data_IF_814901636552
#
_entry.id   IF_814901636552
#
_cell.length_a   1.000
_cell.length_b   1.000
_cell.length_c   1.000
_cell.angle_alpha   90.00
_cell.angle_beta   90.00
_cell.angle_gamma   90.00
#
_symmetry.space_group_name_H-M   'P 1'
#
loop_
_entity.id
_entity.type
_entity.pdbx_description
1 polymer ?
#
# COMPACT_ATOMS: atom_id res chain seq x y z
N UNK A 1 -6.86 7.59 -6.19
CA UNK A 1 -5.48 7.63 -6.18
C UNK A 1 -4.41 8.42 -6.74
N UNK A 2 -5.24 9.53 -7.75
CA UNK A 2 -4.93 10.38 -7.92
C UNK A 2 -4.43 11.36 -7.51
N UNK A 3 -4.65 11.80 -6.32
CA UNK A 3 -4.26 12.75 -5.43
C UNK A 3 -3.17 11.96 -4.83
N UNK A 4 -3.16 10.82 -4.20
CA UNK A 4 -1.63 10.26 -3.48
C UNK A 4 -0.88 9.78 -4.02
N UNK A 5 -0.72 9.77 -5.15
CA UNK A 5 0.19 9.88 -6.83
C UNK A 5 1.05 10.85 -6.53
N UNK A 6 0.34 12.02 -7.04
CA UNK A 6 0.49 13.69 -6.66
C UNK A 6 1.33 13.84 -5.66
N UNK A 7 0.21 13.30 -4.56
CA UNK A 7 1.01 14.31 -3.20
C UNK A 7 2.23 13.55 -2.99
N UNK A 8 2.60 12.22 -3.00
CA UNK A 8 3.27 11.87 -2.39
C UNK A 8 4.44 11.09 -3.61
N UNK A 9 4.50 11.33 -4.62
CA UNK A 9 5.14 10.55 -5.79
C UNK A 9 5.60 9.08 -5.58
N UNK A 10 4.20 8.87 -5.50
CA UNK A 10 4.39 7.09 -5.06
C UNK A 10 3.48 6.28 -6.23
N UNK A 11 4.29 5.20 -6.66
CA UNK A 11 3.21 4.42 -7.90
C UNK A 11 2.03 3.57 -7.10
N UNK A 12 1.62 4.22 -6.52
CA UNK A 12 -0.09 3.79 -5.80
C UNK A 12 -0.82 3.33 -6.74
N UNK A 13 -1.30 2.54 -7.24
CA UNK A 13 -2.32 1.96 -8.31
C UNK A 13 -2.89 0.80 -7.39
N UNK A 14 -4.15 0.49 -8.17
CA UNK A 14 -5.30 -0.23 -7.02
C UNK A 14 -4.26 -1.73 -8.15
N UNK A 15 -4.34 -2.22 -7.23
CA UNK A 15 -3.88 -3.72 -7.88
C UNK A 15 -2.39 -3.50 -8.05
N UNK A 16 -1.35 -2.49 -7.05
CA UNK A 16 -0.04 -2.46 -6.96
C UNK A 16 0.31 -3.16 -5.35
N UNK A 17 0.91 -3.86 -5.61
CA UNK A 17 2.03 -5.07 -4.72
C UNK A 17 3.16 -4.29 -4.27
N UNK A 18 3.08 -3.95 -2.51
CA UNK A 18 3.84 -3.36 -1.86
C UNK A 18 4.28 -4.83 -0.78
N UNK A 19 5.01 -4.05 0.03
CA UNK A 19 5.73 -4.78 1.13
C UNK A 19 5.45 -3.62 2.64
N UNK A 20 5.04 -3.76 3.43
CA UNK A 20 4.76 -2.91 4.64
C UNK A 20 5.91 -3.73 5.38
N UNK A 21 6.50 -2.94 5.96
CA UNK A 21 7.39 -3.32 7.13
C UNK A 21 6.61 -3.06 8.54
N UNK A 22 6.44 -3.80 9.12
CA UNK A 22 5.51 -3.81 10.81
C UNK A 22 6.62 -3.95 11.53
N UNK A 23 7.80 -4.04 11.52
CA UNK A 23 9.00 -4.39 12.44
C UNK A 23 8.74 -5.02 14.02
N UNK A 24 7.18 -5.54 13.88
CA UNK A 24 7.03 -6.23 15.17
C UNK A 24 6.79 -7.61 14.80
N UNK A 25 6.46 -7.82 13.31
CA UNK A 25 5.69 -8.89 12.69
C UNK A 25 6.68 -9.47 11.45
N UNK A 26 7.38 -9.32 11.22
CA UNK A 26 8.52 -8.86 10.11
C UNK A 26 7.65 -8.29 8.87
N UNK A 27 8.42 -8.10 7.82
CA UNK A 27 7.82 -7.74 7.06
C UNK A 27 6.54 -8.64 5.99
N UNK A 28 5.75 -7.53 5.51
CA UNK A 28 4.31 -8.43 5.38
C UNK A 28 3.88 -7.74 3.76
N UNK A 29 3.62 -9.28 2.69
CA UNK A 29 2.92 -8.44 1.78
C UNK A 29 1.88 -7.87 1.46
N UNK A 30 1.68 -7.16 1.00
CA UNK A 30 0.18 -6.59 0.35
C UNK A 30 -0.39 -6.04 -0.70
N UNK A 31 -1.33 -6.06 -1.18
CA UNK A 31 -2.03 -5.55 -2.54
C UNK A 31 -3.12 -4.29 -1.99
N UNK A 32 -2.78 -3.22 -2.85
CA UNK A 32 -3.38 -2.13 -2.52
C UNK A 32 -4.77 -2.12 -3.97
N UNK A 33 -5.98 -2.58 -2.57
CA UNK A 33 -7.31 -2.64 -2.88
C UNK A 33 -7.91 -1.32 -3.23
N UNK A 34 -7.75 -0.67 -2.70
CA UNK A 34 -8.08 1.33 -2.97
C UNK A 34 -7.62 2.41 -1.92
N UNK A 35 -8.03 3.25 -1.81
CA UNK A 35 -7.55 4.75 -1.20
C UNK A 35 -8.89 5.14 -0.39
N UNK A 36 -8.74 5.55 0.48
CA UNK A 36 -9.62 6.43 0.88
C UNK A 36 -9.00 7.68 1.69
N UNK A 37 -9.43 9.30 0.94
CA UNK A 37 -8.59 10.46 1.56
C UNK A 37 -7.14 10.26 1.15
N UNK A 38 -6.24 10.71 2.22
CA UNK A 38 -4.76 10.32 1.94
C UNK A 38 -3.85 9.26 2.36
N UNK A 39 -4.93 7.98 2.68
CA UNK A 39 -4.38 6.81 2.94
C UNK A 39 -4.82 5.19 1.43
N UNK A 40 -4.07 4.34 1.60
CA UNK A 40 -4.15 2.98 1.38
C UNK A 40 -4.90 2.36 1.72
N UNK A 41 -5.80 1.58 1.05
CA UNK A 41 -6.36 0.31 1.77
C UNK A 41 -5.32 -0.52 0.87
N UNK A 42 -4.93 -1.71 1.70
CA UNK A 42 -4.39 -2.44 1.16
C UNK A 42 -5.00 -4.03 1.93
N UNK A 43 -4.74 -5.06 1.52
CA UNK A 43 -5.37 -6.50 1.58
C UNK A 43 -3.78 -7.02 1.84
N UNK A 44 -3.45 -7.48 3.05
CA UNK A 44 -2.33 -8.38 3.14
C UNK A 44 -2.51 -9.62 2.83
N UNK A 45 -1.39 -10.16 2.39
CA UNK A 45 -1.15 -11.46 2.03
C UNK A 45 -1.57 -12.80 3.05
N UNK A 46 -2.79 -13.61 3.24
CA UNK A 46 -3.10 -14.24 4.31
C UNK A 46 -4.31 -13.73 5.08
N UNK A 47 -4.10 -12.42 5.16
CA UNK A 47 -5.25 -11.89 6.17
C UNK A 47 -6.70 -11.24 4.93
N UNK A 48 -7.79 -11.31 5.34
CA UNK A 48 -8.71 -10.94 4.77
C UNK A 48 -9.36 -9.80 4.97
N UNK A 49 -8.47 -9.16 5.90
CA UNK A 49 -9.03 -7.53 6.53
C UNK A 49 -7.87 -6.11 5.77
N UNK A 50 -8.40 -5.80 5.39
CA UNK A 50 -8.68 -4.65 4.58
C UNK A 50 -7.49 -3.52 5.70
N UNK A 51 -6.50 -3.30 5.72
CA UNK A 51 -6.10 -1.97 6.30
C UNK A 51 -5.67 -1.15 5.42
N UNK A 52 -5.45 -0.22 6.27
CA UNK A 52 -5.27 1.27 6.01
C UNK A 52 -3.68 1.71 6.29
N UNK A 53 -3.16 2.18 5.44
CA UNK A 53 -1.48 2.55 5.63
C UNK A 53 -1.60 3.74 5.00
N UNK A 54 -0.38 4.64 5.29
CA UNK A 54 0.30 6.11 5.21
C UNK A 54 1.41 5.31 3.91
N UNK A 55 1.15 6.18 3.04
CA UNK A 55 1.62 5.78 1.55
C UNK A 55 2.77 6.25 1.48
N UNK A 56 3.83 6.19 2.59
CA UNK A 56 5.32 6.72 2.81
C UNK A 56 5.41 6.01 4.06
N UNK A 57 4.84 5.40 4.93
CA UNK A 57 5.59 5.13 6.08
C UNK A 57 5.28 3.74 5.71
N UNK A 58 6.66 3.07 6.03
CA UNK A 58 6.94 1.80 6.07
C UNK A 58 6.74 0.65 4.92
N UNK A 59 6.26 1.55 3.87
CA UNK A 59 5.72 1.02 2.93
C UNK A 59 6.88 0.96 1.45
N UNK A 60 7.32 -0.35 0.93
CA UNK A 60 7.88 -0.68 -0.30
C UNK A 60 7.38 -1.01 -1.72
N UNK A 61 7.50 -0.62 -2.29
CA UNK A 61 5.92 -0.49 -3.56
C UNK A 61 6.89 -1.90 -4.37
N UNK A 62 6.25 -2.99 -4.18
CA UNK A 62 7.40 -3.78 -4.75
C UNK A 62 6.83 -3.83 -6.73
N UNK A 63 6.09 -3.52 -6.99
CA UNK A 63 5.34 -3.43 -8.51
C UNK A 63 4.82 -2.02 -9.09
N UNK A 64 5.63 -1.43 -10.17
CA UNK A 64 4.90 -0.50 -10.93
C UNK A 64 4.10 -1.43 -11.68
N UNK A 65 2.80 -0.96 -11.77
CA UNK A 65 1.99 -1.62 -12.88
C UNK A 65 2.34 -0.81 -14.04
N UNK A 66 3.30 -2.03 -15.33
CA UNK A 66 3.61 -1.76 -16.60
C UNK A 66 2.54 -0.50 -17.24
#
# INVERSE_FOLDING_TARGET
MDYIRRTYDVPAKRGARLRFKDGLNGDRDGTVVGARGAYLRVRMDGETRIRTLHPTWRVEYLKRPN
#
